data_IF_399342029151
#
_entry.id   IF_399342029151
#
_cell.length_a   1.000
_cell.length_b   1.000
_cell.length_c   1.000
_cell.angle_alpha   90.00
_cell.angle_beta   90.00
_cell.angle_gamma   90.00
#
_symmetry.space_group_name_H-M   'P 1'
#
loop_
_entity.id
_entity.type
_entity.pdbx_description
1 polymer ?
#
# COMPACT_ATOMS: atom_id res chain seq x y z
N UNK A 1 26.86 -17.75 9.89
CA UNK A 1 26.64 -17.30 8.41
C UNK A 1 27.50 -15.80 8.32
N UNK A 2 28.23 -15.80 6.65
CA UNK A 2 28.89 -14.77 6.80
C UNK A 2 27.98 -13.39 7.03
N UNK A 3 28.45 -12.10 7.38
CA UNK A 3 27.80 -11.14 7.26
C UNK A 3 26.99 -10.55 5.92
N UNK A 4 28.28 -10.84 4.96
CA UNK A 4 28.02 -10.40 3.69
C UNK A 4 26.87 -11.45 3.48
N UNK A 5 26.35 -12.39 3.60
CA UNK A 5 25.35 -13.28 3.47
C UNK A 5 23.76 -12.70 3.91
N UNK A 6 24.24 -12.34 5.04
CA UNK A 6 23.21 -11.59 5.98
C UNK A 6 22.70 -10.42 5.40
N UNK A 7 23.53 -9.69 4.76
CA UNK A 7 23.20 -8.31 4.06
C UNK A 7 22.65 -8.64 2.91
N UNK A 8 22.81 -9.64 2.01
CA UNK A 8 22.35 -9.86 1.04
C UNK A 8 21.31 -10.52 0.96
N UNK A 9 20.37 -11.13 1.90
CA UNK A 9 19.63 -11.40 1.78
C UNK A 9 18.39 -10.40 2.80
N UNK A 10 18.95 -9.49 3.56
CA UNK A 10 18.30 -8.24 3.67
C UNK A 10 17.80 -7.46 2.86
N UNK A 11 18.74 -7.23 1.71
CA UNK A 11 18.39 -6.45 0.26
C UNK A 11 17.70 -7.61 -0.25
N UNK A 12 17.42 -8.25 -0.67
CA UNK A 12 17.00 -8.93 -1.14
C UNK A 12 15.73 -9.27 -0.83
N UNK A 13 15.14 -9.53 0.36
CA UNK A 13 13.97 -9.08 0.78
C UNK A 13 13.28 -7.41 1.31
N UNK A 14 14.17 -6.49 1.06
CA UNK A 14 13.83 -5.35 0.81
C UNK A 14 13.16 -5.24 -0.60
N UNK A 15 13.97 -5.46 -1.55
CA UNK A 15 13.99 -5.54 -3.14
C UNK A 15 12.51 -6.04 -3.32
N UNK A 16 12.88 -7.44 -2.65
CA UNK A 16 11.40 -7.90 -2.98
C UNK A 16 9.79 -7.53 -2.32
N UNK A 17 9.81 -6.56 -1.11
CA UNK A 17 8.87 -5.95 -0.36
C UNK A 17 8.75 -4.69 -1.30
N UNK A 18 9.81 -3.73 -1.94
CA UNK A 18 9.55 -3.13 -2.98
C UNK A 18 8.72 -3.29 -4.10
N UNK A 19 9.23 -4.64 -4.87
CA UNK A 19 8.18 -5.00 -6.37
C UNK A 19 6.72 -4.95 -5.86
N UNK A 20 6.69 -6.01 -4.62
CA UNK A 20 5.49 -6.19 -4.31
C UNK A 20 4.62 -4.70 -4.08
N UNK A 21 5.25 -3.54 -3.20
CA UNK A 21 4.22 -2.07 -3.09
C UNK A 21 4.22 -1.88 -4.38
N UNK A 22 5.09 -1.67 -5.49
CA UNK A 22 5.01 -1.00 -7.01
C UNK A 22 4.03 -1.62 -7.18
N UNK A 23 4.04 -2.99 -7.52
CA UNK A 23 2.38 -3.65 -8.05
C UNK A 23 1.28 -3.29 -7.49
N UNK A 24 0.96 -3.22 -5.98
CA UNK A 24 -0.22 -2.35 -5.44
C UNK A 24 -0.21 -0.87 -6.44
N UNK A 25 0.61 -0.54 -6.46
CA UNK A 25 0.52 0.97 -6.90
C UNK A 25 -0.03 0.95 -8.39
N UNK A 26 0.54 -0.07 -9.03
CA UNK A 26 0.16 -0.16 -10.35
C UNK A 26 -1.36 -0.22 -10.18
N UNK A 27 -1.85 -1.35 -9.79
CA UNK A 27 -3.47 -1.77 -9.97
C UNK A 27 -4.37 -0.67 -9.13
N UNK A 28 -3.68 -0.03 -8.24
CA UNK A 28 -4.93 1.31 -7.83
C UNK A 28 -4.92 2.54 -9.15
N UNK A 29 -3.67 2.58 -9.77
CA UNK A 29 -3.89 3.86 -10.67
C UNK A 29 -4.61 2.78 -11.62
N UNK A 30 -4.52 1.63 -12.29
CA UNK A 30 -5.66 1.47 -13.34
C UNK A 30 -7.44 1.50 -12.24
N UNK A 31 -7.13 0.88 -11.13
CA UNK A 31 -8.94 1.22 -10.95
C UNK A 31 -9.24 3.15 -10.84
N UNK A 32 -8.74 3.76 -10.75
CA UNK A 32 -8.39 5.24 -11.01
C UNK A 32 -9.15 5.05 -12.44
N UNK A 33 -8.42 4.77 -13.42
CA UNK A 33 -8.52 4.70 -14.58
C UNK A 33 -10.04 4.48 -14.97
N UNK A 34 -10.22 3.28 -14.57
CA UNK A 34 -11.48 2.63 -14.84
C UNK A 34 -12.63 3.67 -13.93
N UNK A 35 -12.53 4.52 -12.50
CA UNK A 35 -13.55 4.64 -11.56
C UNK A 35 -13.66 6.00 -12.90
N UNK A 36 -12.81 6.61 -13.47
CA UNK A 36 -12.94 7.59 -14.26
C UNK A 36 -13.76 7.71 -15.50
N UNK A 37 -13.73 6.22 -16.04
CA UNK A 37 -13.90 5.60 -17.43
C UNK A 37 -15.43 5.53 -17.00
N UNK A 38 -15.54 4.85 -15.85
CA UNK A 38 -17.33 5.54 -15.59
C UNK A 38 -18.38 6.23 -15.40
N UNK A 39 -17.30 7.05 -14.51
CA UNK A 39 -18.07 8.25 -14.96
C UNK A 39 -18.55 9.16 -15.86
N UNK A 40 -17.82 8.63 -17.05
CA UNK A 40 -18.28 9.19 -18.33
C UNK A 40 -19.54 8.06 -19.09
N UNK A 41 -19.58 6.96 -18.35
CA UNK A 41 -20.45 5.67 -18.93
C UNK A 41 -21.73 5.24 -18.18
N UNK A 42 -21.75 5.68 -16.81
CA UNK A 42 -23.03 5.83 -15.95
C UNK A 42 -22.54 4.91 -14.83
N UNK A 43 -23.21 5.04 -13.03
CA UNK A 43 -23.07 4.57 -12.56
C UNK A 43 -23.00 2.77 -11.89
N UNK A 44 -23.61 2.49 -12.86
CA UNK A 44 -23.85 0.86 -12.68
C UNK A 44 -22.81 -0.26 -12.15
N UNK A 45 -21.89 0.68 -12.49
CA UNK A 45 -20.32 0.03 -12.38
C UNK A 45 -19.54 0.08 -11.22
N UNK A 46 -19.84 1.05 -10.39
CA UNK A 46 -19.31 1.42 -8.95
C UNK A 46 -19.86 0.40 -8.14
N UNK A 47 -21.23 -0.03 -8.39
CA UNK A 47 -21.71 -0.94 -7.01
C UNK A 47 -21.58 -2.13 -6.72
N UNK A 48 -20.77 -2.69 -7.01
CA UNK A 48 -20.66 -3.41 -7.44
C UNK A 48 -19.15 -4.35 -7.06
N UNK A 49 -18.37 -3.31 -6.45
CA UNK A 49 -16.42 -3.62 -6.38
C UNK A 49 -16.74 -3.89 -5.29
N UNK A 50 -16.16 -5.27 -4.45
CA UNK A 50 -15.89 -5.65 -2.97
C UNK A 50 -14.50 -4.55 -2.88
N UNK A 51 -14.06 -3.82 -3.22
CA UNK A 51 -12.52 -2.93 -3.47
C UNK A 51 -12.39 -2.42 -1.84
N UNK A 52 -13.68 -2.18 -1.18
CA UNK A 52 -13.07 -1.37 -0.52
C UNK A 52 -12.41 -2.26 1.06
N UNK A 53 -13.24 -2.95 1.42
CA UNK A 53 -12.27 -4.06 2.11
C UNK A 53 -10.95 -5.07 2.02
N UNK A 54 -10.84 -4.96 0.71
CA UNK A 54 -9.95 -5.17 0.41
C UNK A 54 -8.41 -4.30 -0.15
N UNK A 55 -8.74 -2.85 -0.53
CA UNK A 55 -7.73 -2.25 -0.32
C UNK A 55 -7.42 -1.50 0.92
N UNK A 56 -8.49 -1.81 2.38
CA UNK A 56 -7.84 -1.58 3.40
C UNK A 56 -7.38 -2.71 3.77
N UNK A 57 -7.38 -4.13 3.28
CA UNK A 57 -6.10 -5.10 4.03
C UNK A 57 -4.85 -4.87 3.28
N UNK A 58 -4.54 -4.52 2.08
CA UNK A 58 -3.62 -3.98 1.08
C UNK A 58 -2.91 -2.70 2.06
N UNK A 59 -3.99 -1.69 1.99
CA UNK A 59 -3.17 -0.54 3.16
C UNK A 59 -2.40 -1.08 4.73
N UNK A 60 -3.31 -2.07 4.80
CA UNK A 60 -2.63 -2.51 6.39
C UNK A 60 -1.41 -3.18 6.07
N UNK A 61 -1.51 -4.13 5.37
CA UNK A 61 -0.08 -5.30 4.91
C UNK A 61 1.12 -3.96 4.09
N UNK A 62 0.87 -2.79 3.48
CA UNK A 62 1.98 -1.77 3.41
C UNK A 62 2.62 -1.18 4.16
N UNK A 63 1.96 -0.33 5.25
CA UNK A 63 2.27 -0.28 6.51
C UNK A 63 3.06 -1.30 7.31
N UNK A 64 2.86 -2.90 7.43
CA UNK A 64 3.53 -2.99 7.98
C UNK A 64 4.92 -3.93 7.07
N UNK A 65 5.15 -3.76 6.53
CA UNK A 65 6.30 -3.70 5.01
C UNK A 65 6.87 -2.12 6.04
N UNK A 66 6.70 -1.15 5.93
CA UNK A 66 7.38 0.19 6.33
C UNK A 66 7.67 -0.20 7.60
N UNK A 67 6.91 -1.07 8.30
CA UNK A 67 7.38 -1.15 9.88
C UNK A 67 8.79 -1.93 9.68
N UNK A 68 9.08 -3.11 8.63
CA UNK A 68 10.13 -3.45 8.74
C UNK A 68 12.04 -3.08 8.51
N UNK A 69 11.46 -1.88 7.42
CA UNK A 69 12.40 -0.89 7.54
C UNK A 69 12.59 0.34 7.83
N UNK A 70 11.83 0.96 8.13
CA UNK A 70 12.06 2.49 8.75
C UNK A 70 11.69 2.15 10.37
N UNK A 71 13.54 2.12 10.33
CA UNK A 71 13.69 2.17 12.06
C UNK A 71 14.37 3.35 12.51
N UNK A 72 14.99 4.78 12.01
CA UNK A 72 15.26 5.77 12.27
C UNK A 72 14.33 6.45 12.35
N UNK A 73 15.09 8.10 13.78
CA UNK A 73 13.83 8.64 14.22
C UNK A 73 12.92 9.20 13.32
N UNK A 74 13.33 9.81 12.05
CA UNK A 74 12.72 10.63 10.77
C UNK A 74 12.08 9.83 10.05
N UNK A 75 12.23 8.64 9.82
CA UNK A 75 11.46 7.66 8.98
C UNK A 75 10.04 7.07 9.62
N UNK A 76 10.27 7.00 10.56
CA UNK A 76 9.15 6.51 12.03
C UNK A 76 8.08 7.48 11.94
N UNK A 77 8.88 9.08 12.29
CA UNK A 77 7.71 9.90 12.27
C UNK A 77 7.23 10.26 10.64
N UNK A 78 7.64 10.07 9.63
CA UNK A 78 7.07 10.40 8.35
C UNK A 78 6.01 9.18 8.00
N UNK A 79 6.62 7.87 8.54
CA UNK A 79 5.74 6.45 8.77
C UNK A 79 4.29 6.82 9.62
N UNK A 80 4.19 7.38 10.76
CA UNK A 80 3.19 8.09 11.53
C UNK A 80 2.34 8.92 10.99
N UNK A 81 2.48 9.88 10.11
CA UNK A 81 2.08 10.81 9.49
C UNK A 81 1.10 10.18 8.41
N UNK A 82 2.13 9.58 7.38
CA UNK A 82 1.49 8.26 6.28
C UNK A 82 0.05 7.07 7.07
N UNK A 83 0.64 6.80 7.89
CA UNK A 83 -0.43 5.88 8.44
C UNK A 83 -1.34 6.61 9.11
N UNK A 84 -1.30 8.29 9.78
CA UNK A 84 -2.66 8.67 10.15
C UNK A 84 -3.71 9.45 9.00
N UNK A 85 -2.62 9.34 7.80
CA UNK A 85 -3.60 9.97 6.70
C UNK A 85 -4.37 8.90 6.00
N UNK A 86 -3.58 7.57 5.95
CA UNK A 86 -4.26 6.53 5.54
C UNK A 86 -5.69 5.91 6.57
N UNK A 87 -5.27 5.98 7.83
CA UNK A 87 -6.41 5.22 8.71
C UNK A 87 -8.00 6.04 8.63
N UNK A 88 -7.33 7.46 8.45
CA UNK A 88 -8.91 8.84 8.50
C UNK A 88 -9.45 8.52 7.49
N UNK A 89 -8.72 7.98 6.33
CA UNK A 89 -9.79 7.26 4.82
C UNK A 89 -10.98 5.88 5.54
N UNK A 90 -9.85 5.41 6.34
CA UNK A 90 -10.58 4.14 6.71
C UNK A 90 -11.74 4.36 7.94
N UNK A 91 -12.06 5.46 8.48
CA UNK A 91 -13.28 5.59 9.49
C UNK A 91 -14.21 6.63 9.05
N UNK A 92 -14.18 7.17 7.64
CA UNK A 92 -15.28 7.36 6.55
C UNK A 92 -15.96 6.53 5.76
N UNK A 93 -15.66 5.24 6.12
CA UNK A 93 -16.32 4.02 5.62
C UNK A 93 -17.20 3.67 6.29
N UNK A 94 -17.81 4.24 7.44
CA UNK A 94 -19.03 3.71 8.45
C UNK A 94 -20.34 4.21 8.01
#
# INVERSE_FOLDING_TARGET
MSDQLKLGLYMKNMFSDLIYINSIIATELIKITENLAALRHGEEFLKKSSCLREHNALNREILGILDKYNKAPNEITRKKCLEKHVLNHLEDSK
#
